data_IF_880054710540
#
_entry.id   IF_880054710540
#
_cell.length_a   1.000
_cell.length_b   1.000
_cell.length_c   1.000
_cell.angle_alpha   90.00
_cell.angle_beta   90.00
_cell.angle_gamma   90.00
#
_symmetry.space_group_name_H-M   'P 1'
#
loop_
_entity.id
_entity.type
_entity.pdbx_description
1 polymer ?
#
# COMPACT_ATOMS: atom_id res chain seq x y z
N UNK A 1 17.49 11.56 26.76
CA UNK A 1 17.97 12.73 25.30
C UNK A 1 19.11 13.41 25.79
N UNK A 2 19.49 13.32 27.63
CA UNK A 2 20.92 13.84 28.22
C UNK A 2 21.96 12.37 27.90
N UNK A 3 21.31 11.28 27.93
CA UNK A 3 22.05 10.18 27.49
C UNK A 3 22.82 9.70 26.30
N UNK A 4 22.32 10.36 25.32
CA UNK A 4 22.81 10.59 23.67
C UNK A 4 23.91 11.10 23.40
N UNK A 5 25.06 10.45 23.68
CA UNK A 5 26.23 10.72 23.28
C UNK A 5 27.02 10.68 21.84
N UNK A 6 27.31 12.02 21.18
CA UNK A 6 27.69 11.52 20.11
C UNK A 6 28.89 10.72 19.43
N UNK A 7 29.45 9.92 20.28
CA UNK A 7 30.60 9.19 20.85
C UNK A 7 29.76 7.80 20.76
N UNK A 8 29.73 7.43 19.77
CA UNK A 8 29.06 6.14 19.10
C UNK A 8 30.25 5.06 18.98
N UNK A 9 30.63 4.16 19.70
CA UNK A 9 31.30 3.41 19.22
C UNK A 9 30.74 2.22 17.94
N UNK A 10 31.00 2.48 16.65
CA UNK A 10 30.51 1.30 15.67
C UNK A 10 28.86 2.00 15.11
N UNK A 11 28.40 1.05 14.62
CA UNK A 11 27.08 1.42 14.16
C UNK A 11 25.77 1.73 15.19
N UNK A 12 25.17 2.80 14.87
CA UNK A 12 23.90 3.00 16.02
C UNK A 12 22.62 3.19 15.17
N UNK A 13 21.61 2.65 15.74
CA UNK A 13 20.40 2.62 15.17
C UNK A 13 19.58 3.46 16.41
N UNK A 14 18.63 4.88 16.06
CA UNK A 14 18.23 5.52 17.29
C UNK A 14 16.52 5.39 16.16
N UNK A 15 15.59 4.88 17.31
CA UNK A 15 14.29 4.58 16.34
C UNK A 15 13.19 5.92 17.23
N UNK A 16 12.55 6.36 16.72
CA UNK A 16 11.93 7.85 17.32
C UNK A 16 10.45 7.41 17.63
N UNK A 17 9.91 7.19 17.83
CA UNK A 17 8.43 7.43 18.11
C UNK A 17 7.61 9.00 18.95
N UNK A 18 6.84 9.24 17.48
CA UNK A 18 6.14 10.31 17.95
C UNK A 18 6.49 11.49 17.45
N UNK A 19 6.32 11.55 16.15
CA UNK A 19 6.69 13.20 15.43
C UNK A 19 6.03 14.09 15.87
N UNK A 20 5.05 14.11 16.39
CA UNK A 20 3.84 14.78 16.59
C UNK A 20 4.68 15.38 18.01
N UNK A 21 5.71 14.96 18.86
CA UNK A 21 6.26 16.15 19.93
C UNK A 21 7.41 17.12 19.49
N UNK A 22 6.83 18.56 18.74
CA UNK A 22 7.84 19.09 18.35
C UNK A 22 9.06 19.56 18.97
N UNK A 23 8.56 19.64 20.30
CA UNK A 23 10.04 20.31 20.82
C UNK A 23 10.86 19.05 20.88
N UNK A 24 10.81 17.83 21.45
CA UNK A 24 12.05 16.89 21.12
C UNK A 24 12.36 16.48 19.44
N UNK A 25 11.46 16.57 18.55
CA UNK A 25 12.04 16.91 17.40
C UNK A 25 12.82 17.90 16.85
N UNK A 26 12.54 19.21 17.28
CA UNK A 26 14.02 20.28 17.49
C UNK A 26 14.87 19.99 18.37
N UNK A 27 14.77 19.01 19.48
CA UNK A 27 16.13 19.01 20.54
C UNK A 27 16.98 17.72 19.75
N UNK A 28 16.13 17.51 18.67
CA UNK A 28 17.05 15.86 17.77
C UNK A 28 17.45 16.58 16.87
N UNK A 29 17.14 17.75 16.03
CA UNK A 29 17.26 18.55 15.03
C UNK A 29 18.44 19.35 15.13
N UNK A 30 18.49 19.38 16.32
CA UNK A 30 19.85 20.52 16.84
C UNK A 30 20.59 19.80 17.45
N UNK A 31 20.66 18.53 17.83
CA UNK A 31 21.87 17.75 18.33
C UNK A 31 22.35 16.80 17.26
N UNK A 32 21.37 16.46 16.35
CA UNK A 32 22.11 16.12 14.60
C UNK A 32 22.81 17.07 13.83
N UNK A 33 22.60 18.15 13.58
CA UNK A 33 22.55 19.39 12.81
C UNK A 33 21.80 19.19 11.68
N UNK A 34 20.37 19.05 11.72
CA UNK A 34 19.24 18.24 10.79
C UNK A 34 18.92 19.85 10.13
N UNK A 35 18.70 20.04 8.95
CA UNK A 35 18.09 21.46 8.10
C UNK A 35 16.63 21.66 8.58
N UNK A 36 16.27 23.01 8.62
CA UNK A 36 15.03 23.41 9.48
C UNK A 36 13.93 23.02 8.19
N UNK A 37 13.90 22.29 7.15
CA UNK A 37 13.38 21.73 5.87
C UNK A 37 13.12 20.25 5.89
N UNK A 38 14.05 19.90 6.26
CA UNK A 38 14.13 18.24 7.24
C UNK A 38 13.08 18.22 8.35
N UNK A 39 13.28 19.07 8.97
CA UNK A 39 12.25 18.96 10.33
C UNK A 39 10.80 19.60 10.27
N UNK A 40 11.06 20.35 9.35
CA UNK A 40 9.62 20.61 8.85
C UNK A 40 8.98 18.91 8.05
N UNK A 41 9.38 18.73 7.37
CA UNK A 41 9.08 17.34 6.58
C UNK A 41 9.03 16.27 7.66
N UNK A 42 9.67 16.02 8.39
CA UNK A 42 9.75 15.13 9.75
C UNK A 42 8.51 15.16 10.54
N UNK A 43 7.75 15.99 10.85
CA UNK A 43 6.62 16.67 11.11
C UNK A 43 5.20 16.40 10.55
N UNK A 44 5.50 16.71 8.75
CA UNK A 44 4.26 16.99 8.01
C UNK A 44 4.64 15.40 7.19
N UNK A 45 3.19 14.61 7.77
CA UNK A 45 3.02 13.41 7.63
C UNK A 45 2.21 13.34 6.43
N UNK A 46 2.18 13.93 5.25
CA UNK A 46 1.14 13.87 4.40
C UNK A 46 2.48 13.83 3.09
N UNK A 47 3.34 13.62 3.22
CA UNK A 47 4.72 14.18 2.21
C UNK A 47 4.95 12.44 1.59
N UNK A 48 5.31 12.21 0.24
CA UNK A 48 5.34 11.60 -0.39
C UNK A 48 6.55 10.69 0.03
N UNK A 49 7.02 9.48 -0.50
CA UNK A 49 7.93 8.81 -0.80
C UNK A 49 9.28 9.49 -1.85
N UNK A 50 10.05 10.08 -0.72
CA UNK A 50 11.23 10.96 -1.48
C UNK A 50 12.68 10.56 -0.80
N UNK A 51 13.87 10.46 -1.41
CA UNK A 51 15.22 10.72 -1.08
C UNK A 51 15.83 11.96 -1.44
N UNK A 52 16.46 12.87 -0.39
CA UNK A 52 16.90 14.35 -0.22
C UNK A 52 18.58 14.10 -0.04
N UNK A 53 19.70 14.19 -0.78
CA UNK A 53 20.95 13.92 -0.60
C UNK A 53 20.90 15.55 0.09
N UNK A 54 21.48 15.64 1.40
CA UNK A 54 21.76 16.67 1.92
C UNK A 54 23.70 16.69 2.15
N UNK A 55 24.26 18.02 2.58
CA UNK A 55 25.14 18.38 2.88
C UNK A 55 26.26 16.98 3.63
N UNK A 56 25.31 16.33 4.65
CA UNK A 56 26.39 15.69 5.97
C UNK A 56 25.55 13.81 6.06
N UNK A 57 24.02 14.10 5.51
CA UNK A 57 23.65 13.21 5.78
C UNK A 57 22.38 12.57 4.57
N UNK A 58 21.90 11.50 4.27
CA UNK A 58 20.88 11.35 3.32
C UNK A 58 19.46 11.01 4.19
N UNK A 59 18.55 12.16 3.64
CA UNK A 59 17.35 11.84 4.56
C UNK A 59 16.25 11.14 2.99
N UNK A 60 15.31 9.89 3.80
CA UNK A 60 14.71 9.31 3.14
C UNK A 60 13.09 9.41 3.57
N UNK A 61 12.08 9.39 3.16
CA UNK A 61 10.87 8.95 3.58
C UNK A 61 9.76 8.21 3.09
N UNK A 62 9.65 7.34 3.59
CA UNK A 62 8.33 6.42 3.37
C UNK A 62 7.24 6.21 3.79
N UNK A 63 6.08 5.38 3.65
CA UNK A 63 4.98 5.04 3.82
C UNK A 63 5.33 3.61 4.24
N UNK A 64 5.06 3.41 5.49
CA UNK A 64 4.67 2.11 6.14
C UNK A 64 3.13 1.67 6.18
N UNK A 65 2.91 0.74 6.07
CA UNK A 65 1.33 0.43 6.24
C UNK A 65 1.20 -0.89 6.90
N UNK A 66 0.26 -0.51 7.60
CA UNK A 66 -0.65 -1.53 8.61
C UNK A 66 -1.50 -1.75 8.23
N UNK A 67 -1.66 -3.37 8.21
CA UNK A 67 -2.82 -3.69 8.03
C UNK A 67 -3.60 -4.39 9.03
N UNK A 68 -4.71 -3.84 9.77
CA UNK A 68 -5.60 -4.83 10.42
C UNK A 68 -6.53 -6.19 10.10
N UNK A 69 -6.09 -7.39 10.42
CA UNK A 69 -6.27 -8.20 10.26
C UNK A 69 -7.79 -8.51 10.13
N UNK A 70 -8.61 -8.08 11.71
CA UNK A 70 -9.63 -7.91 11.61
C UNK A 70 -10.61 -7.33 11.07
N UNK A 71 -10.50 -5.93 10.65
CA UNK A 71 -11.37 -5.24 10.02
C UNK A 71 -11.02 -5.20 8.61
N UNK A 72 -9.47 -5.38 8.24
CA UNK A 72 -9.20 -5.14 6.67
C UNK A 72 -9.05 -3.91 6.54
N UNK A 73 -9.00 -3.20 7.63
CA UNK A 73 -8.51 -1.77 6.93
C UNK A 73 -7.12 -1.32 6.81
N UNK A 74 -6.28 0.00 6.42
CA UNK A 74 -5.10 0.12 6.09
C UNK A 74 -4.82 1.40 6.90
N UNK A 75 -4.19 1.18 7.58
CA UNK A 75 -3.64 2.40 7.98
C UNK A 75 -2.53 2.78 7.54
N UNK A 76 -1.55 3.80 7.60
CA UNK A 76 -0.76 4.86 6.51
C UNK A 76 0.01 5.20 7.91
N UNK A 77 1.11 5.56 7.85
CA UNK A 77 2.25 6.05 8.79
C UNK A 77 3.47 6.24 7.80
N UNK A 78 4.45 7.48 8.12
CA UNK A 78 4.91 8.11 7.45
C UNK A 78 6.16 7.52 8.14
N UNK A 79 7.19 6.85 7.64
CA UNK A 79 8.08 6.85 8.34
C UNK A 79 9.78 7.42 7.26
N UNK A 80 10.22 8.05 8.20
CA UNK A 80 11.28 8.64 8.07
C UNK A 80 12.62 8.37 8.31
N UNK A 81 13.76 8.71 7.47
CA UNK A 81 15.13 8.52 7.63
C UNK A 81 16.60 9.22 7.68
N UNK A 82 16.86 9.17 8.57
CA UNK A 82 18.48 10.07 8.68
C UNK A 82 19.38 9.33 8.60
N UNK A 83 19.91 9.07 7.40
CA UNK A 83 21.08 8.05 7.21
C UNK A 83 22.51 8.80 7.05
N UNK A 84 23.52 8.56 7.91
CA UNK A 84 24.78 9.61 8.34
C UNK A 84 25.44 7.86 8.53
N UNK A 85 26.94 8.34 8.26
CA UNK A 85 28.26 7.29 7.93
C UNK A 85 28.02 6.37 9.06
N UNK A 86 27.79 6.58 10.38
CA UNK A 86 27.98 5.78 11.76
C UNK A 86 26.32 5.61 12.62
N UNK A 87 25.42 5.99 12.01
CA UNK A 87 24.36 5.97 12.56
C UNK A 87 22.99 6.41 11.35
N UNK A 88 21.88 5.20 11.72
CA UNK A 88 20.55 5.29 11.31
C UNK A 88 19.63 5.92 12.31
N UNK A 89 18.88 7.03 12.06
CA UNK A 89 18.04 8.16 12.60
C UNK A 89 16.54 7.55 11.94
N UNK A 90 15.22 6.50 12.42
CA UNK A 90 14.32 6.66 11.95
C UNK A 90 12.98 6.99 12.69
N UNK A 91 12.48 7.83 12.18
CA UNK A 91 11.00 8.35 12.79
C UNK A 91 9.77 8.12 12.77
N UNK A 92 8.97 7.82 13.39
CA UNK A 92 7.56 7.29 13.03
C UNK A 92 6.44 7.81 13.94
N UNK A 93 5.09 7.71 13.57
CA UNK A 93 4.38 8.60 13.95
C UNK A 93 3.98 7.95 14.85
N UNK A 94 3.50 7.00 15.44
CA UNK A 94 3.06 6.11 16.43
C UNK A 94 4.08 4.96 16.95
N UNK A 95 3.79 4.39 18.20
CA UNK A 95 4.54 3.37 18.79
C UNK A 95 4.28 1.95 17.80
N UNK A 96 5.32 1.47 17.84
CA UNK A 96 4.85 -0.18 16.99
C UNK A 96 4.66 -0.18 14.93
N UNK A 97 6.01 -1.55 15.47
CA UNK A 97 6.50 -0.90 13.53
C UNK A 97 6.87 -2.74 13.17
N UNK A 98 6.98 -2.57 11.88
CA UNK A 98 7.63 -4.22 11.41
C UNK A 98 8.62 -4.45 11.74
N UNK A 99 9.59 -4.06 12.42
CA UNK A 99 10.88 -3.86 12.64
C UNK A 99 11.52 -4.80 13.81
N UNK A 100 10.29 -5.54 14.66
CA UNK A 100 11.23 -6.24 15.70
C UNK A 100 11.86 -7.56 14.87
N UNK A 101 11.62 -8.44 13.99
CA UNK A 101 12.16 -9.16 13.55
C UNK A 101 14.02 -8.82 13.14
N UNK A 102 14.47 -7.07 12.89
CA UNK A 102 15.52 -6.87 12.59
C UNK A 102 15.74 -6.30 13.85
N UNK A 103 14.82 -5.80 14.78
CA UNK A 103 15.82 -6.22 16.24
C UNK A 103 16.32 -7.20 16.65
N UNK A 104 15.90 -8.07 16.91
CA UNK A 104 16.17 -9.64 17.47
C UNK A 104 17.39 -9.87 16.27
N UNK A 105 17.14 -9.66 15.20
CA UNK A 105 18.74 -10.28 14.41
C UNK A 105 19.78 -9.10 14.83
N UNK A 106 19.71 -8.15 15.36
CA UNK A 106 20.09 -7.07 15.82
C UNK A 106 21.35 -7.92 16.79
N UNK A 107 20.30 -8.16 17.70
CA UNK A 107 20.28 -8.36 19.33
C UNK A 107 21.32 -9.93 19.43
N UNK A 108 20.54 -10.59 18.51
CA UNK A 108 21.39 -12.02 18.50
C UNK A 108 22.61 -12.53 18.41
N UNK A 109 23.34 -13.07 19.39
CA UNK A 109 24.57 -13.36 19.02
C UNK A 109 25.58 -13.55 18.06
N UNK A 110 26.56 -13.33 17.65
CA UNK A 110 27.24 -13.24 16.79
C UNK A 110 26.46 -12.92 15.04
N UNK A 111 25.45 -12.10 15.20
CA UNK A 111 24.95 -11.66 14.41
C UNK A 111 25.56 -11.05 13.32
N UNK A 112 25.69 -11.23 11.99
CA UNK A 112 26.06 -10.79 10.66
C UNK A 112 25.61 -9.00 10.82
N UNK A 113 24.63 -8.94 11.15
CA UNK A 113 24.00 -7.47 10.56
C UNK A 113 25.10 -6.48 11.62
N UNK A 114 25.75 -6.69 12.81
CA UNK A 114 26.63 -5.64 13.66
C UNK A 114 27.82 -5.72 12.51
N UNK A 115 28.38 -6.79 11.69
CA UNK A 115 29.28 -6.37 10.89
C UNK A 115 29.28 -5.42 9.85
N UNK A 116 28.42 -5.34 9.35
CA UNK A 116 27.69 -4.54 8.05
C UNK A 116 27.66 -2.99 8.49
N UNK A 117 27.50 -2.66 7.34
CA UNK A 117 27.50 -0.17 7.12
C UNK A 117 26.05 0.04 7.93
N UNK A 118 25.68 0.67 7.87
CA UNK A 118 24.71 1.61 7.77
C UNK A 118 24.18 1.50 6.84
N UNK A 119 24.43 1.68 5.73
CA UNK A 119 23.64 1.04 4.30
C UNK A 119 23.22 -0.07 4.00
N UNK A 120 23.77 -0.94 4.90
CA UNK A 120 23.20 -2.31 4.60
C UNK A 120 21.70 -2.28 6.04
N UNK A 121 21.66 -1.76 7.13
CA UNK A 121 20.94 -1.85 7.79
C UNK A 121 19.33 -0.99 7.47
N UNK A 122 20.24 0.45 7.05
CA UNK A 122 18.94 0.81 5.95
C UNK A 122 18.14 0.17 4.98
N UNK A 123 19.03 -0.66 3.81
CA UNK A 123 18.35 -1.37 3.28
C UNK A 123 17.30 -2.33 3.92
N UNK A 124 17.85 -3.17 4.68
CA UNK A 124 17.05 -4.13 5.42
C UNK A 124 15.43 -3.64 5.86
N UNK A 125 15.74 -2.72 6.59
CA UNK A 125 14.71 -1.78 6.70
C UNK A 125 13.54 -1.81 5.66
N UNK A 126 14.06 -0.70 4.81
CA UNK A 126 13.64 -0.21 3.24
C UNK A 126 12.71 -1.67 2.89
N UNK A 127 13.43 -2.68 2.68
CA UNK A 127 13.37 -4.00 2.28
C UNK A 127 11.57 -4.79 3.11
N UNK A 128 12.09 -4.53 4.16
CA UNK A 128 11.09 -4.91 5.53
C UNK A 128 9.60 -4.57 5.17
N UNK A 129 9.97 -2.93 4.58
CA UNK A 129 8.42 -2.00 4.55
C UNK A 129 7.82 -2.33 3.04
N UNK A 130 8.68 -3.17 1.82
CA UNK A 130 8.33 -3.14 0.88
C UNK A 130 7.92 -4.53 0.84
N UNK A 131 9.15 -5.68 1.68
CA UNK A 131 7.87 -6.88 2.04
C UNK A 131 6.43 -6.83 2.73
N UNK A 132 6.15 -5.79 3.61
CA UNK A 132 5.03 -5.43 4.01
C UNK A 132 3.87 -5.40 2.96
N UNK A 133 4.15 -4.48 1.95
CA UNK A 133 3.42 -3.82 0.69
C UNK A 133 2.67 -5.34 0.05
N UNK A 134 3.82 -6.01 -0.19
CA UNK A 134 3.13 -7.64 -1.08
C UNK A 134 1.92 -8.38 0.00
N UNK A 135 2.25 -8.17 1.14
CA UNK A 135 1.34 -8.86 2.04
C UNK A 135 0.09 -8.18 2.13
N UNK A 136 -0.24 -6.67 1.73
CA UNK A 136 -0.91 -6.16 1.77
C UNK A 136 -1.87 -5.71 0.09
N UNK A 137 -1.26 -6.19 -0.42
CA UNK A 137 -1.82 -6.28 -2.04
C UNK A 137 -1.91 -7.85 -2.41
N UNK A 138 -1.34 -8.65 -1.68
CA UNK A 138 -2.17 -10.46 -1.77
C UNK A 138 -3.76 -10.14 -1.23
N UNK A 139 -3.80 -9.52 -0.22
CA UNK A 139 -4.95 -9.32 0.77
C UNK A 139 -5.94 -8.94 -0.23
N UNK A 140 -5.32 -7.62 -0.98
CA UNK A 140 -6.61 -7.05 -1.83
C UNK A 140 -7.21 -7.56 -2.94
N UNK A 141 -5.96 -8.75 -3.52
CA UNK A 141 -6.05 -9.88 -4.86
C UNK A 141 -7.11 -10.62 -4.15
N UNK A 142 -6.75 -11.49 -2.94
CA UNK A 142 -7.78 -12.04 -2.19
C UNK A 142 -9.30 -11.38 -2.23
N UNK A 143 -9.38 -10.28 -1.98
CA UNK A 143 -10.56 -9.54 -2.11
C UNK A 143 -11.41 -9.39 -3.36
N UNK A 144 -10.41 -9.08 -4.39
CA UNK A 144 -11.26 -9.06 -5.68
C UNK A 144 -11.59 -10.46 -6.24
N UNK A 145 -10.84 -11.78 -5.33
CA UNK A 145 -10.97 -12.79 -6.26
C UNK A 145 -12.72 -12.70 -5.38
N UNK A 146 -12.62 -13.05 -4.30
CA UNK A 146 -13.98 -13.67 -3.58
C UNK A 146 -15.15 -12.27 -4.15
N UNK A 147 -15.32 -11.13 -4.80
CA UNK A 147 -15.92 -10.04 -4.96
C UNK A 147 -16.50 -10.86 -6.42
N UNK A 148 -15.18 -10.82 -7.58
CA UNK A 148 -15.47 -11.62 -8.99
C UNK A 148 -16.94 -12.90 -8.67
N UNK A 149 -15.97 -14.15 -8.18
CA UNK A 149 -16.76 -14.93 -7.89
C UNK A 149 -18.70 -14.92 -7.59
N UNK A 150 -18.77 -13.89 -6.66
CA UNK A 150 -20.03 -13.48 -5.85
C UNK A 150 -20.60 -12.67 -7.28
N UNK A 151 -20.33 -11.50 -7.90
CA UNK A 151 -20.90 -11.03 -8.74
C UNK A 151 -21.16 -12.52 -10.19
N UNK A 152 -20.45 -13.33 -10.42
CA UNK A 152 -20.42 -14.03 -11.72
C UNK A 152 -21.57 -14.34 -11.06
N UNK A 153 -21.98 -15.12 -9.92
CA UNK A 153 -22.66 -16.35 -9.42
C UNK A 153 -24.17 -15.98 -8.89
N UNK A 154 -23.48 -14.67 -8.40
CA UNK A 154 -25.17 -14.26 -7.68
C UNK A 154 -24.89 -12.64 -6.85
N UNK A 155 -25.05 -11.55 -7.94
CA UNK A 155 -25.03 -10.34 -8.09
C UNK A 155 -26.26 -9.65 -7.11
N UNK A 156 -25.61 -8.80 -6.20
CA UNK A 156 -26.47 -7.90 -5.41
C UNK A 156 -25.64 -6.59 -5.60
N UNK A 157 -27.29 -5.98 -5.02
CA UNK A 157 -27.09 -4.43 -5.03
C UNK A 157 -25.89 -3.66 -4.24
N UNK A 158 -25.37 -4.96 -3.19
CA UNK A 158 -24.56 -4.23 -2.23
C UNK A 158 -22.77 -3.97 -2.76
N UNK A 159 -22.88 -5.08 -3.44
CA UNK A 159 -22.29 -5.64 -4.42
C UNK A 159 -21.46 -4.41 -5.35
N UNK A 160 -22.09 -3.36 -5.83
CA UNK A 160 -21.76 -2.36 -6.45
C UNK A 160 -21.31 -1.14 -5.42
N UNK A 161 -21.38 -1.47 -4.46
CA UNK A 161 -20.52 -0.44 -3.29
C UNK A 161 -19.62 -1.12 -2.65
N UNK A 162 -19.60 -2.42 -2.58
CA UNK A 162 -18.61 -3.40 -2.03
C UNK A 162 -17.21 -2.17 -3.17
N UNK A 163 -17.57 -2.77 -4.33
CA UNK A 163 -16.91 -2.81 -5.47
C UNK A 163 -15.99 -1.56 -5.64
N UNK A 164 -16.99 -0.21 -5.24
CA UNK A 164 -16.44 1.24 -5.33
C UNK A 164 -16.11 0.92 -4.20
N UNK A 165 -15.60 0.55 -3.13
CA UNK A 165 -14.72 1.19 -1.66
C UNK A 165 -13.78 0.29 -2.34
N UNK A 166 -13.64 -1.22 -2.83
CA UNK A 166 -12.25 -1.79 -2.95
C UNK A 166 -11.61 -0.40 -4.00
N UNK A 167 -12.07 0.16 -4.91
CA UNK A 167 -11.48 0.94 -6.22
C UNK A 167 -10.97 2.16 -5.47
N UNK A 168 -11.35 2.63 -4.88
CA UNK A 168 -11.34 3.53 -3.57
C UNK A 168 -10.01 3.09 -2.89
N UNK A 169 -9.77 1.98 -2.42
CA UNK A 169 -9.10 1.44 -1.82
C UNK A 169 -7.50 0.76 -2.19
N UNK A 170 -7.36 0.57 -3.47
CA UNK A 170 -6.22 0.63 -4.80
C UNK A 170 -5.88 1.47 -5.12
N UNK A 171 -7.06 2.19 -5.29
CA UNK A 171 -6.67 4.21 -6.02
C UNK A 171 -5.65 5.03 -4.76
N UNK A 172 -6.30 4.26 -3.07
CA UNK A 172 -5.64 5.23 -2.22
C UNK A 172 -3.68 4.58 -2.04
N UNK A 173 -3.64 2.98 -2.61
CA UNK A 173 -2.60 2.30 -2.32
C UNK A 173 -1.59 2.57 -3.29
N UNK A 174 -2.21 2.88 -4.95
CA UNK A 174 -1.37 3.37 -5.92
C UNK A 174 -1.04 4.81 -5.49
N UNK A 175 -1.87 5.84 -5.04
CA UNK A 175 -0.93 6.97 -5.02
C UNK A 175 0.13 7.20 -3.69
N UNK A 176 -0.08 5.94 -2.75
CA UNK A 176 0.73 6.32 -1.41
C UNK A 176 1.96 5.52 -1.71
N UNK A 177 2.09 4.06 -2.55
CA UNK A 177 3.25 3.79 -1.86
C UNK A 177 3.53 3.63 -4.02
N UNK A 178 2.85 3.77 -4.64
CA UNK A 178 3.32 3.73 -6.37
C UNK A 178 4.81 4.93 -6.14
N UNK A 179 4.82 5.61 -5.63
CA UNK A 179 6.02 6.27 -5.67
C UNK A 179 7.50 5.47 -5.67
N UNK A 180 7.07 4.51 -4.48
CA UNK A 180 8.45 3.78 -4.37
C UNK A 180 9.44 3.50 -5.50
N UNK A 181 9.15 3.20 -6.97
CA UNK A 181 9.77 3.27 -7.95
C UNK A 181 10.71 4.06 -7.77
N UNK A 182 9.82 5.40 -7.76
CA UNK A 182 11.35 6.54 -8.08
C UNK A 182 11.83 7.19 -6.66
N UNK A 183 11.56 6.13 -5.90
CA UNK A 183 12.60 6.16 -4.39
C UNK A 183 14.25 5.51 -4.63
N UNK A 184 13.43 4.29 -5.25
CA UNK A 184 14.24 3.04 -4.95
C UNK A 184 15.68 3.15 -6.26
N UNK A 185 15.01 3.66 -7.48
CA UNK A 185 15.96 4.55 -8.93
C UNK A 185 16.83 5.35 -8.39
N UNK A 186 16.08 6.42 -7.45
CA UNK A 186 16.89 7.64 -6.76
C UNK A 186 18.36 7.04 -5.69
N UNK A 187 17.87 5.71 -5.13
CA UNK A 187 19.13 5.17 -4.04
C UNK A 187 19.97 4.78 -4.81
N UNK A 188 19.72 3.99 -6.16
CA UNK A 188 20.58 3.88 -7.03
C UNK A 188 22.02 4.89 -7.60
N UNK A 189 21.41 6.10 -7.59
CA UNK A 189 22.00 7.35 -8.31
C UNK A 189 23.73 7.03 -7.37
N UNK A 190 24.85 7.18 -8.00
CA UNK A 190 26.28 6.68 -7.43
C UNK A 190 26.51 8.29 -6.42
N UNK A 191 25.98 9.41 -6.83
CA UNK A 191 25.77 10.48 -5.30
C UNK A 191 25.31 9.65 -4.45
N UNK A 192 24.27 9.15 -4.23
CA UNK A 192 23.42 8.41 -3.17
C UNK A 192 24.29 7.19 -2.51
N UNK A 193 24.78 6.46 -3.56
CA UNK A 193 25.30 5.53 -3.15
C UNK A 193 26.55 5.95 -1.89
N UNK A 194 27.12 6.65 -1.96
CA UNK A 194 28.16 7.05 -1.41
C UNK A 194 27.49 6.95 -0.22
N UNK A 195 26.30 7.69 0.38
CA UNK A 195 26.17 7.97 1.91
C UNK A 195 25.87 6.46 2.43
N UNK A 196 25.66 5.47 1.44
CA UNK A 196 25.20 4.16 1.78
C UNK A 196 26.18 3.02 1.60
N UNK A 197 27.35 3.19 0.94
CA UNK A 197 28.51 2.61 0.81
C UNK A 197 28.26 1.80 -0.07
N UNK A 198 29.23 1.69 -1.20
CA UNK A 198 29.52 0.84 -2.32
C UNK A 198 28.78 -0.87 -2.47
N UNK A 199 29.18 -1.44 -1.33
CA UNK A 199 28.57 -2.82 -1.06
C UNK A 199 27.55 -3.35 -0.92
N UNK A 200 26.51 -2.07 -1.22
CA UNK A 200 25.16 -2.37 -0.87
C UNK A 200 23.99 -2.25 -2.48
N UNK A 201 25.47 -2.16 -2.74
CA UNK A 201 24.74 -2.01 -5.09
C UNK A 201 23.87 -3.18 -5.44
N UNK A 202 24.31 -4.69 -5.10
CA UNK A 202 23.67 -5.56 -5.03
C UNK A 202 22.31 -5.40 -4.75
N UNK A 203 22.07 -5.02 -2.90
CA UNK A 203 20.54 -5.22 -2.34
C UNK A 203 20.10 -3.91 -2.93
N UNK A 204 20.55 -3.04 -3.28
CA UNK A 204 19.72 -1.99 -3.85
C UNK A 204 18.40 -2.46 -5.79
N UNK A 205 19.79 -3.28 -6.21
CA UNK A 205 18.77 -3.57 -7.32
C UNK A 205 17.96 -4.84 -6.71
N UNK A 206 17.80 -5.55 -5.78
CA UNK A 206 17.06 -6.38 -5.60
C UNK A 206 15.94 -5.68 -5.12
N UNK A 207 15.85 -4.66 -4.12
CA UNK A 207 14.95 -4.04 -3.67
C UNK A 207 14.09 -2.93 -5.30
N UNK A 208 15.21 -2.91 -6.09
CA UNK A 208 14.18 -1.90 -7.17
C UNK A 208 13.74 -3.40 -7.83
N UNK A 209 14.14 -4.33 -8.37
CA UNK A 209 13.01 -5.18 -8.34
C UNK A 209 11.88 -5.34 -8.10
N UNK A 210 11.96 -5.69 -6.58
CA UNK A 210 10.55 -6.04 -5.72
C UNK A 210 10.30 -4.24 -5.77
N UNK A 211 10.51 -2.83 -5.87
CA UNK A 211 9.39 -2.34 -6.02
C UNK A 211 9.11 -1.80 -7.38
N UNK A 212 9.57 -2.68 -9.09
CA UNK A 212 8.87 -2.49 -9.57
C UNK A 212 7.87 -3.47 -9.85
N UNK A 213 8.25 -4.64 -9.19
CA UNK A 213 6.85 -5.80 -9.14
C UNK A 213 5.93 -4.83 -8.18
N UNK A 214 5.80 -4.95 -7.13
CA UNK A 214 4.99 -3.73 -6.35
C UNK A 214 4.04 -2.70 -7.19
N UNK A 215 4.40 -1.39 -7.82
CA UNK A 215 4.15 -0.65 -9.04
C UNK A 215 3.45 -1.90 -10.23
N UNK A 216 4.06 -2.75 -10.48
CA UNK A 216 3.57 -3.25 -11.76
C UNK A 216 2.01 -4.30 -11.25
N UNK A 217 1.85 -4.77 -9.47
CA UNK A 217 0.99 -5.28 -9.02
C UNK A 217 -0.46 -4.41 -9.30
N UNK A 218 -0.27 -3.17 -8.26
CA UNK A 218 -0.86 -2.25 -8.00
C UNK A 218 -1.79 -1.60 -9.32
N UNK A 219 -0.92 -1.95 -10.47
CA UNK A 219 -1.53 -1.71 -11.93
C UNK A 219 -2.68 -2.68 -12.13
N UNK A 220 -2.25 -3.54 -12.00
CA UNK A 220 -3.06 -4.73 -12.45
C UNK A 220 -4.30 -4.95 -11.28
N UNK A 221 -4.04 -4.72 -10.49
CA UNK A 221 -5.10 -4.97 -9.49
C UNK A 221 -6.44 -3.48 -9.64
N UNK A 222 -5.52 -2.47 -10.10
CA UNK A 222 -6.89 -1.29 -10.56
C UNK A 222 -7.16 -1.49 -11.64
N UNK A 223 -6.64 -2.33 -12.17
CA UNK A 223 -7.85 -2.56 -14.17
C UNK A 223 -8.20 -3.82 -13.42
N UNK A 224 -8.34 -4.55 -12.96
CA UNK A 224 -9.16 -5.83 -12.22
C UNK A 224 -10.42 -5.24 -11.47
N UNK A 225 -10.39 -4.13 -10.72
CA UNK A 225 -11.75 -3.84 -10.00
C UNK A 225 -12.34 -2.93 -10.78
N UNK A 226 -11.92 -2.23 -12.60
CA UNK A 226 -12.23 -1.41 -12.94
C UNK A 226 -13.09 -2.38 -13.81
N UNK A 227 -12.60 -3.67 -14.17
CA UNK A 227 -13.03 -4.90 -15.36
C UNK A 227 -14.06 -5.29 -14.16
N UNK A 228 -14.28 -5.27 -12.57
CA UNK A 228 -14.91 -5.91 -12.01
C UNK A 228 -16.35 -5.05 -12.21
N UNK A 229 -16.15 -3.77 -11.98
CA UNK A 229 -17.50 -3.18 -12.38
C UNK A 229 -17.85 -2.84 -13.83
N UNK A 230 -17.27 -3.57 -14.95
CA UNK A 230 -17.93 -4.01 -15.77
C UNK A 230 -18.64 -5.10 -15.62
N UNK A 231 -18.20 -5.94 -15.30
CA UNK A 231 -18.84 -7.39 -15.08
C UNK A 231 -19.81 -7.31 -14.66
N UNK A 232 -20.14 -6.89 -13.34
CA UNK A 232 -21.13 -6.44 -12.29
C UNK A 232 -22.60 -6.23 -13.45
N UNK A 233 -22.09 -5.06 -14.02
CA UNK A 233 -23.50 -4.00 -15.01
C UNK A 233 -23.72 -5.37 -16.00
N UNK A 234 -22.45 -6.09 -16.96
CA UNK A 234 -23.61 -7.21 -17.38
C UNK A 234 -23.71 -8.20 -16.74
N UNK A 235 -23.62 -8.68 -15.80
CA UNK A 235 -23.92 -9.73 -14.94
C UNK A 235 -25.52 -9.21 -14.72
N UNK A 236 -26.05 -7.98 -14.03
CA UNK A 236 -27.23 -7.83 -14.15
C UNK A 236 -28.22 -7.50 -15.28
N UNK A 237 -27.56 -6.79 -16.06
CA UNK A 237 -27.93 -6.40 -17.53
C UNK A 237 -28.71 -7.85 -18.44
N UNK A 238 -27.81 -8.97 -18.25
CA UNK A 238 -28.14 -10.45 -18.40
C UNK A 238 -29.05 -11.19 -17.99
N UNK A 239 -29.32 -11.28 -16.67
CA UNK A 239 -30.66 -11.32 -15.67
C UNK A 239 -31.44 -10.98 -15.81
N UNK A 240 -31.60 -9.20 -16.03
CA UNK A 240 -33.02 -8.64 -16.92
C UNK A 240 -33.00 -8.93 -18.33
N UNK A 241 -32.11 -9.55 -19.16
CA UNK A 241 -32.68 -9.96 -20.13
C UNK A 241 -33.68 -11.37 -20.41
N UNK A 242 -32.98 -12.51 -19.04
CA UNK A 242 -33.20 -13.75 -19.32
C UNK A 242 -34.77 -13.27 -18.60
N UNK A 243 -34.89 -12.32 -17.63
CA UNK A 243 -36.65 -12.30 -16.75
C UNK A 243 -37.20 -11.86 -18.34
N UNK A 244 -37.07 -10.36 -18.99
CA UNK A 244 -37.87 -10.11 -19.83
C UNK A 244 -38.12 -11.22 -20.77
N UNK A 245 -37.10 -12.05 -21.57
CA UNK A 245 -37.57 -13.15 -22.08
C UNK A 245 -38.38 -14.33 -21.99
N UNK A 246 -38.19 -14.31 -20.73
CA UNK A 246 -39.50 -15.18 -19.95
C UNK A 246 -40.90 -14.73 -20.00
N UNK A 247 -40.82 -13.04 -19.25
CA UNK A 247 -42.33 -12.76 -20.00
C UNK A 247 -42.79 -12.26 -21.11
N UNK A 248 -41.89 -12.08 -22.11
CA UNK A 248 -42.17 -12.53 -23.83
C UNK A 248 -42.74 -13.50 -24.22
N UNK A 249 -42.24 -14.74 -23.70
CA UNK A 249 -42.52 -16.13 -23.74
C UNK A 249 -44.07 -16.21 -23.31
N UNK A 250 -44.32 -15.77 -22.40
CA UNK A 250 -45.61 -15.77 -21.26
C UNK A 250 -46.68 -15.16 -21.84
N UNK A 251 -46.21 -13.78 -22.41
CA UNK A 251 -47.03 -13.02 -23.31
C UNK A 251 -47.66 -13.68 -24.50
N UNK A 252 -46.35 -13.92 -25.30
CA UNK A 252 -47.33 -14.95 -26.52
C UNK A 252 -47.75 -15.99 -26.35
N UNK A 253 -47.88 -16.93 -25.40
CA UNK A 253 -48.94 -18.07 -25.25
C UNK A 253 -50.26 -17.28 -24.58
N UNK A 254 -49.98 -16.30 -23.65
CA UNK A 254 -51.38 -16.08 -23.17
C UNK A 254 -52.12 -14.99 -23.75
N UNK A 255 -51.72 -14.39 -24.75
CA UNK A 255 -52.35 -13.21 -25.61
C UNK A 255 -53.41 -14.35 -26.63
N UNK A 256 -53.25 -14.68 -27.55
CA UNK A 256 -53.93 -15.79 -27.80
C UNK A 256 -55.12 -16.85 -27.75
N UNK A 257 -54.85 -16.84 -26.29
CA UNK A 257 -55.30 -17.58 -25.56
C UNK A 257 -56.58 -16.86 -24.82
N UNK A 258 -56.29 -15.63 -24.56
CA UNK A 258 -57.31 -14.70 -23.63
C UNK A 258 -58.01 -14.01 -25.20
N UNK A 259 -57.43 -13.90 -26.07
CA UNK A 259 -58.52 -13.60 -27.49
C UNK A 259 -59.54 -14.59 -27.59
N UNK A 260 -59.08 -15.90 -27.93
CA UNK A 260 -60.03 -16.95 -28.12
C UNK A 260 -60.96 -16.95 -27.06
N UNK A 261 -60.58 -17.15 -25.50
CA UNK A 261 -61.28 -17.32 -24.26
C UNK A 261 -62.45 -16.14 -24.48
N UNK A 262 -62.29 -14.49 -24.76
CA UNK A 262 -63.06 -13.68 -25.08
C UNK A 262 -63.85 -13.49 -26.11
N UNK A 263 -63.43 -14.14 -27.49
CA UNK A 263 -64.41 -14.72 -28.69
C UNK A 263 -65.60 -15.55 -28.14
N UNK A 264 -65.04 -16.58 -27.48
CA UNK A 264 -66.36 -17.36 -27.00
C UNK A 264 -66.89 -17.13 -25.98
N UNK A 265 -66.71 -16.27 -24.68
CA UNK A 265 -67.07 -15.20 -23.90
C UNK A 265 -68.52 -14.40 -24.36
N UNK A 266 -68.40 -13.93 -25.68
CA UNK A 266 -69.10 -13.32 -26.28
C UNK A 266 -70.69 -13.58 -26.44
N UNK A 267 -71.59 -12.86 -25.56
CA UNK A 267 -72.86 -13.19 -26.14
C UNK A 267 -73.12 -12.46 -27.29
N UNK A 268 -73.10 -13.71 -28.60
CA UNK A 268 -74.08 -13.05 -29.77
C UNK A 268 -75.56 -13.39 -29.78
N UNK A 269 -76.27 -12.08 -29.29
CA UNK A 269 -77.55 -12.05 -30.08
C UNK A 269 -77.78 -12.31 -31.38
N UNK A 270 -78.73 -12.93 -31.56
CA UNK A 270 -79.30 -13.29 -33.20
C UNK A 270 -80.04 -12.34 -33.50
#
# INVERSE_FOLDING_TARGET
LSEIKKDFKGITWINIDGIHNIPLIKRIGELFNLDNLVMEDLVNSTQRAKVEEREDYLFIVMKMLNLNLISKDIAYEQVSFIVKEDYLITFQETPGDAFDSIRARIEAPNSRMRKKSVGYLTYVILDSIVDNYFMILDEVEIEIDRLESKVINNPEREDLQTIITLKQKVTTLKRTIGPIRELISRLQTNSVAEYLNDDIKIYLTDLSDHGIIVHDTLDILNSRVTELIQLYHSTISNGMNEVMQILAIISTIFMPLSFSASLYGMNFEY
#
